data_IF_886940268311
#
_entry.id   IF_886940268311
#
_cell.length_a   1.000
_cell.length_b   1.000
_cell.length_c   1.000
_cell.angle_alpha   90.00
_cell.angle_beta   90.00
_cell.angle_gamma   90.00
#
_symmetry.space_group_name_H-M   'P 1'
#
loop_
_entity.id
_entity.type
_entity.pdbx_description
1 polymer ?
#
# COMPACT_ATOMS: atom_id res chain seq x y z
N UNK A 1 -14.00 -5.91 12.26
CA UNK A 1 -14.87 -4.73 11.72
C UNK A 1 -14.88 -3.69 13.06
N UNK A 2 -14.41 -3.94 14.24
CA UNK A 2 -14.54 -3.21 15.41
C UNK A 2 -14.01 -1.96 14.98
N UNK A 3 -14.66 -0.73 15.09
CA UNK A 3 -14.87 0.65 14.90
C UNK A 3 -14.40 0.90 13.50
N UNK A 4 -14.16 0.06 12.94
CA UNK A 4 -14.16 0.42 11.16
C UNK A 4 -15.27 1.62 10.70
N UNK A 5 -16.17 1.54 10.76
CA UNK A 5 -16.79 2.01 10.40
C UNK A 5 -17.46 3.88 10.96
N UNK A 6 -16.94 3.99 12.04
CA UNK A 6 -17.21 4.49 12.95
C UNK A 6 -15.89 5.96 12.81
N UNK A 7 -14.89 5.13 12.81
CA UNK A 7 -13.50 6.22 12.26
C UNK A 7 -13.78 6.27 10.77
N UNK A 8 -14.10 5.92 9.99
CA UNK A 8 -14.98 5.94 8.54
C UNK A 8 -15.43 7.28 8.62
N UNK A 9 -16.77 7.27 9.17
CA UNK A 9 -17.32 8.30 9.55
C UNK A 9 -16.84 9.82 9.53
N UNK A 10 -15.93 9.36 10.85
CA UNK A 10 -15.20 10.76 11.33
C UNK A 10 -14.59 11.42 10.53
N UNK A 11 -13.43 10.10 9.71
CA UNK A 11 -13.11 10.72 8.42
C UNK A 11 -13.30 11.10 7.47
N UNK A 12 -14.90 10.71 6.69
CA UNK A 12 -15.33 11.34 5.68
C UNK A 12 -15.70 13.08 6.36
N UNK A 13 -16.08 13.17 7.61
CA UNK A 13 -16.53 14.60 8.22
C UNK A 13 -15.09 15.51 8.49
N UNK A 14 -14.00 15.07 8.58
CA UNK A 14 -12.98 16.19 9.17
C UNK A 14 -11.98 15.62 8.56
N UNK A 15 -11.58 14.61 8.02
CA UNK A 15 -10.21 14.33 7.40
C UNK A 15 -10.04 14.67 5.84
N UNK A 16 -11.10 13.91 5.29
CA UNK A 16 -10.88 13.72 3.59
C UNK A 16 -12.09 14.75 3.14
N UNK A 17 -13.11 15.28 4.21
CA UNK A 17 -13.86 16.50 3.49
C UNK A 17 -13.42 17.97 2.50
N UNK A 18 -13.97 18.46 2.30
CA UNK A 18 -13.69 19.89 1.42
C UNK A 18 -13.63 20.41 2.91
N UNK A 19 -12.15 21.37 2.38
CA UNK A 19 -11.16 22.59 3.68
C UNK A 19 -11.04 21.64 4.90
N UNK A 20 -10.91 19.94 4.53
CA UNK A 20 -11.18 18.58 5.92
C UNK A 20 -9.13 18.85 5.82
N UNK A 21 -8.39 18.31 6.85
CA UNK A 21 -7.15 17.91 7.25
C UNK A 21 -6.19 17.35 6.09
N UNK A 22 -7.07 16.49 4.99
CA UNK A 22 -5.84 16.15 4.13
C UNK A 22 -5.62 17.20 2.72
N UNK A 23 -7.13 17.94 2.91
CA UNK A 23 -7.36 18.75 1.90
C UNK A 23 -6.70 19.88 2.26
N UNK A 24 -6.72 20.99 3.45
CA UNK A 24 -5.66 21.84 4.11
C UNK A 24 -4.00 21.47 4.13
N UNK A 25 -3.87 20.04 4.06
CA UNK A 25 -2.38 19.62 4.95
C UNK A 25 -1.80 19.10 3.62
N UNK A 26 -1.81 18.97 2.53
CA UNK A 26 -1.23 17.67 1.75
C UNK A 26 -1.24 18.16 0.68
N UNK A 27 -0.38 17.82 -0.03
CA UNK A 27 0.40 19.29 -2.00
C UNK A 27 -0.82 18.76 -2.56
N UNK A 28 -2.12 17.79 -2.51
CA UNK A 28 -2.98 17.09 -3.38
C UNK A 28 -4.44 18.22 -3.58
N UNK A 29 -4.36 18.82 -2.61
CA UNK A 29 -5.31 19.70 -2.39
C UNK A 29 -6.45 19.12 -2.38
N UNK A 30 -7.77 19.92 -2.87
CA UNK A 30 -8.69 19.45 -3.18
C UNK A 30 -9.03 18.25 -4.31
N UNK A 31 -7.75 18.07 -4.56
CA UNK A 31 -7.92 16.90 -6.06
C UNK A 31 -7.58 15.61 -5.17
N UNK A 32 -7.13 15.34 -4.26
CA UNK A 32 -6.43 14.42 -3.12
C UNK A 32 -7.61 13.02 -3.27
N UNK A 33 -9.04 13.41 -3.13
CA UNK A 33 -9.68 12.39 -3.14
C UNK A 33 -9.92 11.93 -4.88
N UNK A 34 -9.85 12.99 -5.43
CA UNK A 34 -10.27 12.84 -6.75
C UNK A 34 -9.07 11.54 -7.68
N UNK A 35 -7.82 11.91 -7.32
CA UNK A 35 -6.70 10.64 -7.24
C UNK A 35 -6.80 9.25 -6.51
N UNK A 36 -7.04 9.30 -5.63
CA UNK A 36 -7.61 7.93 -4.76
C UNK A 36 -8.71 7.32 -5.79
N UNK A 37 -9.82 7.96 -6.30
CA UNK A 37 -10.61 7.27 -7.07
C UNK A 37 -10.06 6.95 -8.44
N UNK A 38 -9.16 7.90 -8.83
CA UNK A 38 -8.75 7.37 -9.86
C UNK A 38 -7.88 6.03 -10.15
N UNK A 39 -7.05 6.21 -8.85
CA UNK A 39 -6.11 5.06 -8.27
C UNK A 39 -6.99 3.73 -8.06
N UNK A 40 -8.29 4.26 -7.58
CA UNK A 40 -9.20 2.58 -7.18
C UNK A 40 -9.52 2.23 -8.77
N UNK A 41 -9.85 2.83 -9.29
CA UNK A 41 -10.35 2.77 -11.12
C UNK A 41 -8.80 1.93 -11.88
N UNK A 42 -7.74 2.31 -11.59
CA UNK A 42 -7.01 2.06 -12.72
C UNK A 42 -5.96 0.68 -12.04
N UNK A 43 -6.07 0.61 -10.63
CA UNK A 43 -4.76 -0.46 -10.20
C UNK A 43 -5.42 -0.99 -9.49
N UNK A 44 -6.83 -0.77 -8.62
CA UNK A 44 -7.38 -1.48 -7.49
C UNK A 44 -7.54 -2.56 -7.83
N UNK A 45 -7.19 -4.17 -6.95
CA UNK A 45 -7.93 -5.38 -7.71
C UNK A 45 -7.77 -6.17 -6.46
N UNK A 46 -8.61 -6.91 -6.11
CA UNK A 46 -9.07 -7.24 -4.73
C UNK A 46 -8.01 -9.15 -4.88
N UNK A 47 -7.57 -9.68 -5.34
CA UNK A 47 -7.14 -10.74 -5.87
C UNK A 47 -5.81 -10.70 -5.77
N UNK A 48 -4.79 -9.24 -5.88
CA UNK A 48 -3.57 -8.76 -5.32
C UNK A 48 -3.60 -7.83 -4.29
N UNK A 49 -4.77 -8.09 -3.27
CA UNK A 49 -4.23 -7.49 -2.01
C UNK A 49 -3.64 -7.99 -1.52
N UNK A 50 -3.91 -9.87 -1.57
CA UNK A 50 -3.04 -10.60 -0.94
C UNK A 50 -1.78 -9.75 -0.54
N UNK A 51 -0.30 -10.33 0.56
CA UNK A 51 0.84 -9.59 0.51
C UNK A 51 1.33 -11.12 -0.02
N UNK A 52 1.39 -11.79 -0.17
CA UNK A 52 2.10 -13.09 -1.67
C UNK A 52 2.03 -12.26 -2.76
N UNK A 53 0.52 -12.10 -3.37
CA UNK A 53 0.41 -11.56 -4.95
C UNK A 53 0.82 -10.16 -4.94
N UNK A 54 0.80 -9.47 -4.18
CA UNK A 54 1.58 -7.88 -3.89
C UNK A 54 2.93 -7.93 -4.22
N UNK A 55 3.43 -8.64 -3.69
CA UNK A 55 4.95 -8.78 -3.76
C UNK A 55 5.42 -9.48 -4.79
N UNK A 56 4.88 -10.61 -5.24
CA UNK A 56 5.22 -11.01 -6.76
C UNK A 56 4.72 -9.82 -7.94
N UNK A 57 3.61 -8.99 -8.14
CA UNK A 57 3.53 -8.10 -8.53
C UNK A 57 4.52 -7.10 -8.56
N UNK A 58 4.90 -6.69 -7.46
CA UNK A 58 5.66 -5.52 -7.44
C UNK A 58 7.27 -5.25 -7.84
N UNK A 59 7.14 -7.68 -8.38
CA UNK A 59 8.70 -7.90 -8.49
C UNK A 59 9.41 -8.09 -7.36
N UNK A 60 8.94 -7.95 -6.13
CA UNK A 60 9.85 -8.23 -5.01
C UNK A 60 10.04 -9.62 -4.05
N UNK A 61 9.00 -10.50 -4.77
CA UNK A 61 9.36 -11.94 -4.94
C UNK A 61 8.66 -12.80 -6.00
N UNK A 62 9.24 -14.02 -6.14
CA UNK A 62 8.78 -15.11 -6.96
C UNK A 62 8.49 -16.36 -6.44
N UNK A 63 7.39 -17.10 -7.32
CA UNK A 63 7.09 -18.22 -6.15
C UNK A 63 8.36 -19.56 -6.39
N UNK A 64 8.25 -19.93 -5.45
CA UNK A 64 9.14 -21.17 -4.93
C UNK A 64 8.70 -21.89 -3.86
N UNK A 65 8.27 -23.04 -4.16
CA UNK A 65 7.80 -23.86 -3.56
C UNK A 65 8.51 -24.84 -2.37
N UNK A 66 10.37 -24.13 -2.63
CA UNK A 66 11.27 -24.57 -2.02
C UNK A 66 11.44 -23.92 -0.51
N UNK A 67 10.72 -22.85 -0.72
CA UNK A 67 10.79 -21.49 0.31
C UNK A 67 9.52 -21.40 1.42
N UNK A 68 10.17 -21.29 2.24
CA UNK A 68 8.65 -20.62 3.08
C UNK A 68 7.44 -19.73 3.10
N UNK A 69 7.07 -20.01 2.92
CA UNK A 69 5.68 -19.21 2.65
C UNK A 69 5.00 -19.94 1.07
N UNK A 70 6.32 -20.53 0.05
CA UNK A 70 5.80 -20.50 -1.22
C UNK A 70 6.94 -19.18 -2.33
N UNK A 71 7.45 -18.75 -1.34
CA UNK A 71 8.06 -17.86 -2.12
C UNK A 71 9.63 -17.00 -1.30
N UNK A 72 10.20 -17.23 -3.10
CA UNK A 72 11.54 -16.35 -3.02
C UNK A 72 11.45 -14.85 -2.94
N UNK A 73 12.22 -14.04 -1.85
CA UNK A 73 12.02 -12.36 -2.24
C UNK A 73 13.28 -12.38 -2.93
N UNK A 74 13.08 -11.39 -3.27
CA UNK A 74 14.31 -10.66 -4.21
C UNK A 74 14.96 -9.70 -3.81
N UNK A 75 15.03 -9.16 -1.99
CA UNK A 75 15.15 -8.64 -1.48
C UNK A 75 15.34 -9.49 -0.52
N UNK A 76 16.53 -9.88 0.23
CA UNK A 76 16.04 -10.84 1.37
C UNK A 76 16.02 -10.49 2.42
N UNK A 77 16.56 -9.02 2.75
CA UNK A 77 16.16 -8.21 4.16
C UNK A 77 15.22 -7.61 4.03
N UNK A 78 13.74 -7.13 3.44
CA UNK A 78 12.88 -7.00 3.64
C UNK A 78 12.03 -7.22 4.82
N UNK A 79 12.16 -6.30 5.77
CA UNK A 79 11.06 -6.04 6.80
C UNK A 79 9.94 -6.21 6.66
N UNK A 80 9.14 -5.37 6.34
CA UNK A 80 7.60 -5.54 6.17
C UNK A 80 7.05 -6.92 5.48
N UNK A 81 7.87 -7.39 4.18
CA UNK A 81 7.95 -8.49 3.64
C UNK A 81 8.04 -9.92 4.60
N UNK A 82 8.61 -9.88 5.12
CA UNK A 82 9.22 -11.35 5.82
C UNK A 82 8.53 -11.11 6.61
N UNK A 83 8.27 -9.94 8.06
CA UNK A 83 7.22 -10.15 8.95
C UNK A 83 5.99 -10.34 8.56
N UNK A 84 5.70 -9.93 7.83
CA UNK A 84 4.00 -10.03 6.77
C UNK A 84 3.68 -11.04 6.73
N UNK A 85 4.86 -11.77 5.54
CA UNK A 85 4.77 -13.08 5.19
C UNK A 85 4.63 -14.60 6.52
N UNK A 86 5.16 -14.18 7.84
CA UNK A 86 4.55 -14.96 8.92
C UNK A 86 3.78 -14.41 9.50
N UNK A 87 2.75 -13.58 9.16
CA UNK A 87 1.90 -13.15 9.69
C UNK A 87 0.54 -13.58 8.98
N UNK A 88 1.13 -13.28 7.42
CA UNK A 88 0.01 -14.22 6.37
C UNK A 88 0.05 -15.54 6.62
N UNK A 89 0.49 -16.28 6.94
CA UNK A 89 0.87 -17.55 7.32
C UNK A 89 -0.10 -17.99 8.02
N UNK A 90 -0.19 -17.41 9.66
CA UNK A 90 -0.60 -17.57 10.28
C UNK A 90 -2.14 -17.66 10.18
N UNK A 91 -2.28 -16.25 9.91
CA UNK A 91 -4.00 -15.87 9.13
C UNK A 91 -4.38 -16.66 8.64
N UNK A 92 -3.81 -17.04 7.31
CA UNK A 92 -4.23 -18.15 6.18
C UNK A 92 -4.13 -19.35 6.96
N UNK A 93 -3.45 -19.91 7.61
CA UNK A 93 -3.82 -21.42 8.73
C UNK A 93 -4.68 -21.15 9.81
N UNK A 94 -5.45 -20.41 10.16
CA UNK A 94 -6.32 -19.96 11.45
C UNK A 94 -6.88 -20.14 10.31
N UNK A 95 -7.82 -19.14 9.46
CA UNK A 95 -8.71 -19.28 8.25
C UNK A 95 -9.17 -20.37 7.55
N UNK A 96 -8.16 -20.84 7.07
CA UNK A 96 -8.14 -22.00 6.61
C UNK A 96 -9.07 -23.34 8.14
N UNK A 97 -8.38 -23.64 8.65
CA UNK A 97 -8.94 -24.32 10.11
C UNK A 97 -10.09 -24.33 9.90
N UNK A 98 -10.88 -22.88 10.31
CA UNK A 98 -11.97 -22.55 10.57
C UNK A 98 -13.07 -23.13 9.42
N UNK A 99 -12.73 -22.42 8.08
CA UNK A 99 -13.52 -23.10 7.36
C UNK A 99 -13.50 -24.76 6.96
N UNK A 100 -12.72 -24.86 6.91
CA UNK A 100 -12.81 -26.12 6.76
C UNK A 100 -13.87 -26.93 7.65
N UNK A 101 -13.87 -26.52 9.05
CA UNK A 101 -14.53 -27.15 9.64
C UNK A 101 -16.37 -27.12 9.45
N UNK A 102 -16.35 -26.16 8.93
CA UNK A 102 -17.76 -25.60 8.39
C UNK A 102 -18.36 -26.13 6.95
N UNK A 103 -17.41 -25.67 6.12
CA UNK A 103 -17.40 -26.11 4.62
C UNK A 103 -16.61 -27.35 4.05
N UNK A 104 -16.75 -28.42 4.06
CA UNK A 104 -15.71 -29.77 4.20
C UNK A 104 -15.71 -29.87 2.43
N UNK A 105 -16.82 -29.39 1.61
CA UNK A 105 -16.19 -29.62 0.13
C UNK A 105 -17.13 -28.19 -0.63
N UNK A 106 -17.15 -28.06 -1.66
CA UNK A 106 -17.07 -26.99 -2.57
C UNK A 106 -19.17 -26.59 -2.80
N UNK A 107 -19.59 -28.19 -2.73
CA UNK A 107 -21.12 -27.80 -2.92
C UNK A 107 -21.86 -26.97 -1.65
N UNK A 108 -20.95 -27.54 -0.45
CA UNK A 108 -21.19 -26.64 0.79
C UNK A 108 -20.91 -25.13 1.12
N UNK A 109 -19.98 -25.03 0.11
CA UNK A 109 -20.13 -23.35 -0.53
C UNK A 109 -21.07 -22.68 -1.29
N UNK A 110 -21.28 -23.40 -2.28
CA UNK A 110 -22.19 -23.10 -3.72
C UNK A 110 -23.38 -23.27 -3.01
N UNK A 111 -24.01 -23.70 -2.13
CA UNK A 111 -25.27 -23.90 -1.69
C UNK A 111 -25.72 -23.22 -0.27
N UNK A 112 -24.83 -22.56 0.14
CA UNK A 112 -24.62 -21.29 1.33
C UNK A 112 -25.47 -20.28 0.53
N UNK A 113 -26.78 -20.02 0.99
CA UNK A 113 -27.66 -18.48 0.00
C UNK A 113 -27.01 -17.60 1.17
N UNK A 114 -26.52 -17.54 2.40
CA UNK A 114 -26.07 -16.40 3.02
C UNK A 114 -25.05 -15.69 2.24
N UNK A 115 -23.65 -16.59 2.42
CA UNK A 115 -22.48 -16.44 2.20
C UNK A 115 -22.44 -15.93 0.44
N UNK A 116 -23.22 -16.61 -0.53
CA UNK A 116 -23.33 -16.35 -1.92
C UNK A 116 -23.87 -15.67 -2.05
N UNK A 117 -24.82 -14.20 -1.08
CA UNK A 117 -25.77 -13.25 -1.38
C UNK A 117 -24.93 -12.41 -0.69
N UNK A 118 -23.94 -12.76 0.69
CA UNK A 118 -23.27 -11.56 0.93
C UNK A 118 -21.61 -11.25 0.06
N UNK A 119 -21.48 -12.44 -0.57
CA UNK A 119 -20.27 -12.30 -1.84
C UNK A 119 -21.14 -11.52 -3.17
N UNK A 120 -21.88 -11.42 -3.40
CA UNK A 120 -22.86 -11.15 -4.49
C UNK A 120 -23.01 -9.54 -4.42
N UNK A 121 -23.38 -9.35 -3.03
CA UNK A 121 -23.81 -8.01 -2.36
C UNK A 121 -22.33 -6.98 -2.46
N UNK A 122 -21.47 -7.64 -2.32
CA UNK A 122 -20.07 -7.13 -2.00
C UNK A 122 -20.08 -6.66 -3.30
N UNK A 123 -19.70 -7.15 -4.19
CA UNK A 123 -19.01 -6.91 -5.07
C UNK A 123 -19.99 -5.72 -6.41
N UNK A 124 -21.22 -6.11 -6.04
CA UNK A 124 -22.66 -5.92 -7.12
C UNK A 124 -22.76 -4.44 -6.30
N UNK A 125 -22.92 -4.60 -4.90
CA UNK A 125 -23.41 -2.90 -4.60
C UNK A 125 -22.45 -2.31 -3.81
N UNK A 126 -21.57 -3.17 -3.28
CA UNK A 126 -20.48 -2.65 -2.46
C UNK A 126 -19.32 -2.05 -3.35
N UNK A 127 -18.64 -2.76 -4.35
CA UNK A 127 -17.71 -1.96 -5.42
C UNK A 127 -18.26 -2.34 -6.85
N UNK A 128 -19.73 -1.77 -6.86
CA UNK A 128 -20.26 -1.81 -8.40
C UNK A 128 -19.49 -1.09 -9.31
N UNK A 129 -18.68 -0.14 -9.14
CA UNK A 129 -17.99 0.39 -10.17
C UNK A 129 -17.08 -0.09 -10.97
N UNK A 130 -16.70 -1.49 -10.09
CA UNK A 130 -15.77 -2.60 -10.41
C UNK A 130 -16.53 -4.41 -10.70
N UNK A 131 -17.67 -3.98 -10.37
CA UNK A 131 -18.50 -5.55 -10.54
C UNK A 131 -17.89 -6.36 -11.60
N UNK A 132 -17.99 -5.86 -12.97
CA UNK A 132 -17.74 -6.47 -14.15
C UNK A 132 -15.89 -7.05 -14.52
N UNK A 133 -14.77 -6.68 -13.06
CA UNK A 133 -13.69 -6.97 -13.50
C UNK A 133 -13.85 -8.83 -13.15
N UNK A 134 -12.60 -9.16 -14.71
CA UNK A 134 -12.77 -10.90 -14.97
C UNK A 134 -11.87 -10.90 -13.22
N UNK A 135 -11.21 -10.00 -12.52
CA UNK A 135 -10.15 -10.84 -11.95
C UNK A 135 -10.69 -11.33 -10.40
N UNK A 136 -11.91 -10.94 -9.85
CA UNK A 136 -13.04 -11.71 -8.90
C UNK A 136 -12.40 -12.73 -8.66
N UNK A 137 -12.48 -13.09 -7.24
CA UNK A 137 -12.48 -14.34 -7.19
C UNK A 137 -13.65 -15.04 -7.21
N UNK A 138 -14.69 -16.57 -7.68
CA UNK A 138 -15.48 -16.99 -8.06
C UNK A 138 -16.32 -17.59 -6.62
N UNK A 139 -15.33 -17.39 -5.50
CA UNK A 139 -16.25 -18.45 -4.50
C UNK A 139 -16.98 -19.37 -4.22
N UNK A 140 -16.25 -20.39 -5.21
CA UNK A 140 -16.70 -22.07 -5.53
C UNK A 140 -16.53 -22.87 -4.88
N UNK A 141 -15.16 -22.22 -4.08
CA UNK A 141 -14.39 -23.80 -3.89
C UNK A 141 -13.78 -23.19 -1.84
N UNK A 142 -13.52 -24.34 -1.57
CA UNK A 142 -13.16 -24.09 0.46
C UNK A 142 -11.84 -23.23 -0.08
N UNK A 143 -11.17 -23.51 -1.06
CA UNK A 143 -9.72 -22.60 -1.32
C UNK A 143 -10.37 -21.13 -1.55
N UNK A 144 -11.66 -20.55 -2.26
CA UNK A 144 -12.08 -19.81 -2.81
C UNK A 144 -12.75 -18.23 -1.74
N UNK A 145 -12.75 -19.27 -0.74
CA UNK A 145 -13.05 -18.41 0.74
C UNK A 145 -12.09 -18.33 1.84
N UNK A 146 -11.33 -19.18 1.37
CA UNK A 146 -10.11 -19.29 2.57
C UNK A 146 -9.20 -18.12 2.16
N UNK A 147 -8.81 -17.71 0.35
CA UNK A 147 -8.25 -17.01 -0.20
C UNK A 147 -9.34 -15.26 0.41
N UNK A 148 -10.38 -15.39 0.12
CA UNK A 148 -10.90 -14.35 0.00
C UNK A 148 -11.39 -14.00 1.66
N UNK A 149 -11.43 -14.42 2.52
CA UNK A 149 -11.22 -14.19 4.36
C UNK A 149 -10.07 -13.94 4.56
N UNK A 150 -8.90 -14.29 4.17
CA UNK A 150 -7.66 -14.34 4.40
C UNK A 150 -7.04 -12.65 4.39
N UNK A 151 -7.48 -12.84 3.22
CA UNK A 151 -7.14 -11.12 2.42
C UNK A 151 -7.93 -10.05 3.28
N UNK A 152 -9.57 -9.93 3.72
CA UNK A 152 -10.17 -9.27 4.54
C UNK A 152 -9.36 -9.55 5.79
N UNK A 153 -8.80 -10.78 6.16
CA UNK A 153 -8.36 -10.15 7.94
C UNK A 153 -7.06 -9.91 7.55
N UNK A 154 -6.08 -9.96 7.07
CA UNK A 154 -5.11 -9.32 6.73
C UNK A 154 -5.24 -7.82 6.06
N UNK A 155 -6.11 -7.25 5.28
CA UNK A 155 -6.13 -6.02 5.07
C UNK A 155 -6.75 -5.28 6.58
N UNK A 156 -7.58 -5.87 7.18
CA UNK A 156 -8.27 -5.40 8.37
C UNK A 156 -7.28 -5.12 9.62
N UNK A 157 -5.97 -5.85 9.50
CA UNK A 157 -5.08 -6.55 10.87
C UNK A 157 -3.40 -5.84 10.22
N UNK A 158 -2.88 -6.60 10.43
CA UNK A 158 -1.43 -6.73 9.47
C UNK A 158 -1.09 -5.60 8.61
N UNK A 159 -1.89 -5.56 7.49
CA UNK A 159 -1.37 -4.28 6.23
C UNK A 159 -2.34 -2.74 6.79
N UNK A 160 -2.90 -3.04 7.23
CA UNK A 160 -3.50 -1.75 8.35
C UNK A 160 -2.63 -1.33 9.32
N UNK A 161 -1.94 -1.78 10.02
CA UNK A 161 -0.86 -1.89 11.06
C UNK A 161 0.09 -1.07 10.72
N UNK A 162 0.73 -2.04 9.30
CA UNK A 162 1.90 -1.78 8.56
C UNK A 162 2.05 -0.20 8.37
N UNK A 163 0.72 0.08 7.63
CA UNK A 163 0.54 1.86 7.16
C UNK A 163 0.26 2.60 8.06
N UNK A 164 -0.47 2.61 9.38
CA UNK A 164 -0.93 3.57 9.97
C UNK A 164 0.33 3.71 11.36
N UNK A 165 0.51 3.00 12.05
CA UNK A 165 1.40 2.90 12.86
C UNK A 165 2.68 3.58 12.89
N UNK A 166 3.25 3.42 11.77
CA UNK A 166 4.35 4.21 11.44
C UNK A 166 4.29 5.50 11.11
N UNK A 167 3.00 6.08 10.96
CA UNK A 167 3.20 7.67 10.31
C UNK A 167 3.76 9.06 11.59
N UNK A 168 3.54 8.52 12.73
CA UNK A 168 4.04 9.44 13.60
C UNK A 168 5.62 9.20 13.76
N UNK A 169 6.02 7.78 13.45
CA UNK A 169 7.59 7.75 14.16
C UNK A 169 8.68 7.98 13.16
N UNK A 170 8.15 7.92 11.73
CA UNK A 170 8.73 8.31 10.88
C UNK A 170 8.31 9.75 10.04
N UNK A 171 7.10 10.32 10.63
CA UNK A 171 6.93 11.51 9.84
C UNK A 171 6.10 12.62 10.70
N UNK A 172 6.58 12.31 12.20
CA UNK A 172 6.68 13.12 13.48
C UNK A 172 7.90 14.40 13.17
N UNK A 173 9.08 13.83 12.37
CA UNK A 173 9.73 14.86 12.22
C UNK A 173 9.30 15.46 10.57
N UNK A 174 8.83 16.26 10.46
CA UNK A 174 8.21 17.18 9.47
C UNK A 174 9.80 17.03 7.91
N UNK A 175 10.77 17.27 8.23
CA UNK A 175 11.33 17.30 7.13
C UNK A 175 11.89 15.55 6.25
N UNK A 176 11.61 14.69 6.90
CA UNK A 176 11.69 13.26 6.92
C UNK A 176 10.36 12.91 6.29
N UNK A 177 9.39 13.42 5.94
CA UNK A 177 8.31 13.10 5.49
C UNK A 177 7.08 14.09 5.25
N UNK A 178 7.33 15.20 4.19
CA UNK A 178 6.88 16.41 4.18
C UNK A 178 5.65 15.90 3.38
N UNK A 179 4.16 16.48 3.76
CA UNK A 179 3.04 16.16 2.94
C UNK A 179 2.93 17.56 1.98
N UNK A 180 3.65 18.43 2.28
CA UNK A 180 3.12 19.65 1.36
C UNK A 180 4.62 20.20 0.56
N UNK A 181 4.62 20.29 -0.45
CA UNK A 181 5.57 21.21 -1.18
C UNK A 181 4.91 22.39 -1.60
N UNK A 182 5.45 23.15 -1.96
CA UNK A 182 4.84 25.04 -1.99
C UNK A 182 5.65 25.23 -3.06
N UNK A 183 6.63 25.41 -3.80
CA UNK A 183 7.22 25.57 -4.37
C UNK A 183 8.05 24.36 -5.76
N UNK A 184 8.03 24.53 -7.03
CA UNK A 184 8.37 23.72 -7.71
C UNK A 184 10.18 23.40 -7.37
N UNK A 185 11.15 22.77 -7.66
CA UNK A 185 12.55 22.40 -7.88
C UNK A 185 13.05 23.48 -8.42
N UNK A 186 13.76 24.14 -6.82
CA UNK A 186 14.69 25.61 -7.54
C UNK A 186 15.38 25.39 -8.49
N UNK A 187 15.94 26.37 -9.10
CA UNK A 187 17.38 26.46 -10.02
C UNK A 187 18.44 26.36 -9.05
N UNK A 188 19.87 25.61 -9.80
CA UNK A 188 20.77 25.16 -9.13
C UNK A 188 21.41 26.60 -9.07
N UNK A 189 21.00 27.35 -9.38
CA UNK A 189 21.50 28.85 -9.74
C UNK A 189 21.34 30.16 -8.46
N UNK A 190 19.85 29.11 -7.81
CA UNK A 190 19.28 30.38 -6.56
C UNK A 190 19.64 30.42 -5.38
N UNK A 191 19.98 31.62 -4.71
CA UNK A 191 20.67 31.90 -4.02
C UNK A 191 20.22 31.10 -2.57
N UNK A 192 19.40 30.19 -2.15
CA UNK A 192 18.65 29.22 -0.97
C UNK A 192 18.65 28.28 -1.32
N UNK A 193 19.47 27.60 -2.66
CA UNK A 193 20.02 26.19 -3.25
C UNK A 193 21.65 26.37 -2.57
N UNK A 194 22.33 27.30 -2.99
CA UNK A 194 23.37 27.64 -3.12
C UNK A 194 23.61 27.48 -1.29
N UNK A 195 22.98 28.16 -0.72
CA UNK A 195 23.33 28.41 0.70
C UNK A 195 23.01 27.65 1.04
N UNK A 196 21.66 26.37 1.01
CA UNK A 196 21.50 25.27 1.60
C UNK A 196 22.28 24.28 1.35
N UNK A 197 23.41 24.47 0.33
CA UNK A 197 24.57 23.14 0.23
C UNK A 197 25.46 23.56 0.63
N UNK A 198 25.88 25.13 0.79
CA UNK A 198 27.00 25.19 1.72
C UNK A 198 26.46 25.12 3.38
N UNK A 199 25.73 24.96 3.40
CA UNK A 199 25.21 24.60 5.32
C UNK A 199 25.29 23.62 5.38
N UNK A 200 24.91 22.05 4.78
CA UNK A 200 24.71 20.73 4.37
C UNK A 200 26.39 20.17 3.95
N UNK A 201 27.19 21.09 3.42
CA UNK A 201 28.28 20.62 3.19
C UNK A 201 29.46 21.71 2.99
N UNK A 202 30.06 21.86 4.42
CA UNK A 202 31.13 22.89 4.29
C UNK A 202 31.91 22.85 4.29
N UNK A 203 32.63 21.54 4.02
CA UNK A 203 33.71 20.93 2.86
C UNK A 203 33.75 21.44 1.49
N UNK A 204 32.80 21.96 0.89
CA UNK A 204 32.79 22.49 -0.14
C UNK A 204 32.72 23.81 -0.56
N UNK A 205 32.93 24.68 0.17
CA UNK A 205 33.68 25.90 0.33
C UNK A 205 34.67 26.39 -0.60
N UNK A 206 35.55 25.52 -0.89
CA UNK A 206 36.95 25.21 -1.49
C UNK A 206 36.75 24.89 -3.00
N UNK A 207 35.66 24.44 -3.54
CA UNK A 207 35.45 24.46 -4.96
C UNK A 207 34.74 25.63 -5.44
N UNK A 208 35.81 25.65 -6.73
CA UNK A 208 35.07 26.99 -7.98
C UNK A 208 34.04 26.70 -8.18
N UNK A 209 33.19 27.40 -8.85
CA UNK A 209 31.79 27.75 -9.45
C UNK A 209 31.79 26.84 -10.90
N UNK A 210 32.71 26.20 -11.29
CA UNK A 210 33.28 25.54 -12.60
C UNK A 210 33.16 23.63 -11.62
N UNK A 211 33.59 23.37 -10.37
CA UNK A 211 33.91 22.06 -9.90
C UNK A 211 32.41 21.72 -9.24
N UNK A 212 31.96 22.77 -9.14
CA UNK A 212 30.02 22.38 -8.10
C UNK A 212 29.19 22.36 -9.44
N UNK A 213 29.53 22.69 -10.86
CA UNK A 213 28.39 22.38 -11.56
C UNK A 213 29.34 20.87 -12.11
N UNK A 214 29.81 20.37 -12.20
CA UNK A 214 30.95 19.25 -12.69
C UNK A 214 30.82 18.43 -11.87
N UNK A 215 30.47 18.20 -10.29
CA UNK A 215 29.69 16.91 -9.63
C UNK A 215 28.62 17.41 -9.01
N UNK A 216 27.71 17.97 -9.79
CA UNK A 216 26.56 17.39 -9.76
C UNK A 216 26.34 16.73 -10.97
N UNK A 217 27.02 16.79 -11.98
CA UNK A 217 26.37 16.18 -13.70
C UNK A 217 27.62 14.88 -13.14
N UNK A 218 28.29 14.97 -12.40
CA UNK A 218 29.00 13.34 -12.68
C UNK A 218 28.53 12.26 -10.78
N UNK A 219 27.45 13.03 -10.59
CA UNK A 219 26.52 12.29 -9.04
C UNK A 219 25.43 12.10 -10.10
N UNK A 220 24.75 12.65 -11.11
CA UNK A 220 23.51 12.42 -11.87
C UNK A 220 24.21 11.35 -12.84
N UNK A 221 25.08 11.04 -13.39
CA UNK A 221 25.83 9.81 -14.36
C UNK A 221 26.31 8.49 -13.64
N UNK A 222 26.43 8.58 -12.26
CA UNK A 222 26.62 7.63 -11.38
C UNK A 222 25.48 6.83 -11.20
N UNK A 223 24.09 7.02 -11.43
CA UNK A 223 22.63 6.30 -11.52
C UNK A 223 22.58 5.36 -12.25
N UNK A 224 23.18 5.46 -13.08
CA UNK A 224 23.09 4.71 -14.68
C UNK A 224 24.43 3.78 -14.42
N UNK A 225 24.22 2.57 -13.64
CA UNK A 225 25.02 1.09 -13.48
C UNK A 225 23.86 0.09 -12.25
#
# INVERSE_FOLDING_TARGET
>A
MRYTLEINALARQSLISADGVIEGGFTAGQYGLEMSSAAYKSSWRFDMEGLPADLIRRGMAVPDTTQPHGLKLLIEDYPYANDGLLIWSAIQTWVRTYVERYYPNSNSIQTDSELQSWYSESINVGHADLREAEWWPKLDTVDDLVSILTTLVWLASAQHAALNFGQYPYGGYVPNRPPLMRRLIPDESDPEVINLIRVIRPEANNLNRAELVSDVEKTTNKLHI
#
